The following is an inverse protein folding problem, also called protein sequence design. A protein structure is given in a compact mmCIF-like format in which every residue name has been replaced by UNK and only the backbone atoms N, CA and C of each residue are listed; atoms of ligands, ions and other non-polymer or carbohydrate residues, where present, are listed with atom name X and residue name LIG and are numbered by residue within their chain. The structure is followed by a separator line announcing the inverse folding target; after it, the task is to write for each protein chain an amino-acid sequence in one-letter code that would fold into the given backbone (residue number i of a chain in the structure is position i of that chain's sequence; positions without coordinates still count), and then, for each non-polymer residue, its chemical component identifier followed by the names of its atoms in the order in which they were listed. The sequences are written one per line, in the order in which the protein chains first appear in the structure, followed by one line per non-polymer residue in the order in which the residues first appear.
data_IF_682654824270
#
_entry.id   IF_682654824270
#
_cell.length_a   1.000
_cell.length_b   1.000
_cell.length_c   1.000
_cell.angle_alpha   90.00
_cell.angle_beta   90.00
_cell.angle_gamma   90.00
#
_symmetry.space_group_name_H-M   'P 1'
#
loop_
_entity.id
_entity.type
_entity.pdbx_description
1 polymer ?
#
# COMPACT_ATOMS: atom_id res chain seq x y z
N UNK A 1 22.28 -15.41 -28.43
CA UNK A 1 22.34 -14.60 -27.25
C UNK A 1 23.14 -13.66 -27.38
N UNK A 2 23.06 -12.12 -27.08
CA UNK A 2 24.04 -11.53 -26.54
C UNK A 2 24.53 -11.27 -25.40
N UNK A 3 26.20 -11.13 -25.32
CA UNK A 3 26.53 -10.87 -23.90
C UNK A 3 25.61 -9.97 -22.87
N UNK A 4 25.43 -8.78 -23.61
CA UNK A 4 24.36 -8.07 -22.57
C UNK A 4 22.87 -8.99 -22.55
N UNK A 5 22.32 -9.58 -23.81
CA UNK A 5 21.24 -10.08 -22.64
C UNK A 5 21.16 -11.28 -21.77
N UNK A 6 22.83 -12.03 -21.48
CA UNK A 6 22.92 -13.04 -20.75
C UNK A 6 23.28 -11.76 -19.72
N UNK A 7 23.73 -10.81 -19.31
CA UNK A 7 23.85 -9.97 -18.08
C UNK A 7 22.45 -9.03 -17.72
N UNK A 8 21.53 -9.10 -18.31
CA UNK A 8 20.38 -8.44 -18.15
C UNK A 8 19.36 -9.43 -18.00
N UNK A 9 19.26 -10.39 -18.28
CA UNK A 9 18.69 -11.45 -17.42
C UNK A 9 19.01 -12.23 -16.27
N UNK A 10 20.42 -12.03 -16.04
CA UNK A 10 20.86 -12.40 -14.49
C UNK A 10 20.22 -11.12 -13.53
N UNK A 11 20.39 -10.00 -14.14
CA UNK A 11 20.20 -8.34 -13.36
C UNK A 11 19.18 -9.02 -13.16
N UNK A 12 17.95 -8.85 -13.92
CA UNK A 12 15.93 -8.73 -14.05
C UNK A 12 15.92 -10.05 -13.08
N UNK A 13 16.38 -11.52 -12.82
CA UNK A 13 16.37 -12.22 -12.45
C UNK A 13 16.62 -11.83 -10.51
N UNK A 14 18.14 -11.52 -10.60
CA UNK A 14 18.44 -11.15 -9.15
C UNK A 14 17.49 -10.13 -8.59
N UNK A 15 17.03 -8.62 -9.37
CA UNK A 15 15.84 -7.88 -8.83
C UNK A 15 14.87 -8.71 -8.23
N UNK A 16 14.29 -9.38 -9.01
CA UNK A 16 13.09 -10.49 -8.56
C UNK A 16 13.07 -11.26 -7.56
N UNK A 17 14.24 -12.19 -7.49
CA UNK A 17 14.74 -13.41 -6.28
C UNK A 17 14.94 -12.09 -4.87
N UNK A 18 15.35 -10.86 -5.12
CA UNK A 18 15.54 -9.87 -3.67
C UNK A 18 14.11 -9.62 -3.27
N UNK A 19 13.10 -9.09 -4.43
CA UNK A 19 11.80 -8.83 -4.03
C UNK A 19 11.23 -10.00 -3.59
N UNK A 20 11.37 -11.12 -3.99
CA UNK A 20 10.91 -12.66 -3.16
C UNK A 20 11.55 -12.45 -2.13
N UNK A 21 12.66 -12.52 -1.73
CA UNK A 21 13.17 -12.87 -0.67
C UNK A 21 12.87 -11.30 0.38
N UNK A 22 12.57 -10.15 0.03
CA UNK A 22 11.85 -9.68 0.97
C UNK A 22 10.92 -9.50 1.38
N UNK A 23 9.93 -10.04 0.76
CA UNK A 23 8.51 -10.21 0.83
C UNK A 23 8.53 -11.38 2.07
N UNK A 24 9.21 -12.73 1.53
CA UNK A 24 9.15 -13.87 2.79
C UNK A 24 9.89 -12.90 4.12
N UNK A 25 10.85 -12.43 3.94
CA UNK A 25 11.75 -12.04 5.30
C UNK A 25 10.31 -10.78 5.83
N UNK A 26 10.25 -10.03 5.25
CA UNK A 26 9.17 -8.91 5.68
C UNK A 26 7.99 -10.12 7.02
N UNK A 27 7.17 -11.05 6.12
CA UNK A 27 6.16 -11.75 6.36
C UNK A 27 6.40 -13.05 7.53
N UNK A 28 8.14 -13.18 7.81
CA UNK A 28 8.40 -13.70 8.80
C UNK A 28 8.55 -13.21 9.91
N UNK A 29 8.93 -12.09 9.74
CA UNK A 29 9.21 -11.01 11.02
C UNK A 29 7.82 -10.83 11.88
N UNK A 30 6.90 -11.34 11.17
CA UNK A 30 5.38 -10.83 11.77
C UNK A 30 5.71 -12.45 13.14
N UNK A 31 6.37 -13.13 12.66
CA UNK A 31 6.22 -14.61 13.41
C UNK A 31 7.31 -15.08 13.41
N UNK A 32 8.44 -14.17 14.07
CA UNK A 32 9.81 -14.50 14.94
C UNK A 32 9.62 -14.47 15.81
N UNK A 33 8.64 -14.14 16.64
CA UNK A 33 8.39 -13.93 17.95
C UNK A 33 6.63 -15.16 18.19
N UNK A 34 7.58 -16.57 18.64
CA UNK A 34 6.08 -17.72 18.68
C UNK A 34 5.43 -16.56 20.04
N UNK A 35 4.20 -17.05 20.00
CA UNK A 35 2.83 -16.74 20.66
C UNK A 35 1.97 -17.22 20.58
N UNK A 36 1.21 -17.90 21.50
CA UNK A 36 -0.60 -18.63 21.48
C UNK A 36 -1.27 -17.23 21.29
N UNK A 37 -1.02 -16.11 22.05
CA UNK A 37 -1.70 -14.90 21.71
C UNK A 37 -2.51 -14.64 20.60
N UNK A 38 -4.08 -13.85 20.79
CA UNK A 38 -4.50 -13.23 19.15
C UNK A 38 -3.27 -12.42 19.02
N UNK A 39 -3.37 -12.18 17.24
CA UNK A 39 -2.79 -11.39 16.81
C UNK A 39 -2.94 -9.70 17.14
N UNK A 40 -4.32 -8.98 18.00
CA UNK A 40 -4.65 -8.22 18.82
C UNK A 40 -4.53 -7.50 19.83
N UNK A 41 -3.57 -8.79 20.75
CA UNK A 41 -2.94 -8.88 22.08
C UNK A 41 -1.95 -7.78 21.97
N UNK A 42 -1.83 -6.80 23.18
CA UNK A 42 -1.20 -5.93 22.78
C UNK A 42 0.77 -6.15 22.82
N UNK A 43 0.91 -7.63 23.42
CA UNK A 43 2.16 -7.97 23.59
C UNK A 43 2.45 -8.13 22.51
N UNK A 44 1.98 -9.26 21.34
CA UNK A 44 2.05 -9.37 20.13
C UNK A 44 2.09 -8.16 19.22
N UNK A 45 1.40 -7.15 19.26
CA UNK A 45 1.56 -6.13 18.52
C UNK A 45 2.81 -5.52 18.76
N UNK A 46 3.02 -5.20 20.21
CA UNK A 46 4.64 -4.23 20.35
C UNK A 46 5.66 -5.04 19.84
N UNK A 47 5.69 -6.72 19.97
CA UNK A 47 6.97 -7.26 19.17
C UNK A 47 7.10 -7.90 18.43
N UNK A 48 5.24 -7.48 17.39
CA UNK A 48 5.19 -7.38 15.86
C UNK A 48 5.97 -5.95 15.00
N UNK A 49 5.47 -5.06 16.03
CA UNK A 49 6.07 -3.59 15.63
C UNK A 49 7.87 -3.44 16.06
N UNK A 50 8.47 -3.98 16.92
CA UNK A 50 9.58 -4.20 16.82
C UNK A 50 10.35 -4.80 15.55
N UNK A 51 9.96 -6.39 15.43
CA UNK A 51 10.55 -7.09 14.17
C UNK A 51 10.20 -6.27 12.52
N UNK A 52 9.33 -5.55 12.90
CA UNK A 52 8.77 -5.53 11.22
C UNK A 52 9.82 -3.39 11.59
N UNK A 53 9.92 -2.79 12.13
CA UNK A 53 10.72 -1.68 12.51
C UNK A 53 12.26 -2.32 12.27
N UNK A 54 12.71 -3.18 12.91
CA UNK A 54 14.17 -3.77 12.59
C UNK A 54 14.29 -3.80 10.94
N UNK A 55 13.42 -4.68 10.39
CA UNK A 55 13.33 -4.47 8.92
C UNK A 55 13.07 -3.95 7.83
N UNK A 56 12.17 -2.67 8.59
CA UNK A 56 12.15 -1.32 7.80
C UNK A 56 13.35 -0.69 7.74
N UNK A 57 14.30 -0.97 8.61
CA UNK A 57 16.12 -0.31 9.15
C UNK A 57 16.98 -1.05 7.69
N UNK A 58 16.75 -2.28 7.85
CA UNK A 58 17.42 -3.65 7.35
C UNK A 58 17.07 -3.67 5.55
N UNK A 59 15.87 -3.22 5.22
CA UNK A 59 15.17 -3.13 4.00
C UNK A 59 16.54 -2.26 2.67
N UNK A 60 16.57 -0.89 3.10
CA UNK A 60 17.13 0.05 2.41
C UNK A 60 18.49 -0.42 2.15
N UNK A 61 19.64 -0.83 2.79
CA UNK A 61 20.47 -1.56 3.21
C UNK A 61 20.56 -3.05 2.28
N UNK A 62 19.73 -3.40 2.58
CA UNK A 62 19.84 -4.82 1.63
C UNK A 62 19.25 -4.31 -0.08
N UNK A 63 18.78 -3.62 0.06
CA UNK A 63 18.34 -3.21 -1.57
C UNK A 63 19.17 -2.32 -2.13
N UNK A 64 20.23 -1.62 -1.41
CA UNK A 64 21.15 -1.09 -2.18
C UNK A 64 21.90 -1.83 -2.86
N UNK A 65 22.34 -2.95 -1.72
CA UNK A 65 23.70 -4.34 -2.69
C UNK A 65 22.89 -4.36 -3.86
N UNK A 66 21.89 -4.57 -4.56
CA UNK A 66 21.26 -4.70 -5.82
C UNK A 66 21.08 -3.95 -6.61
N UNK A 67 21.38 -2.72 -6.60
CA UNK A 67 21.13 -1.40 -7.42
C UNK A 67 22.32 -1.55 -8.59
N UNK A 68 22.21 -1.22 -9.85
CA UNK A 68 22.80 -0.93 -10.51
C UNK A 68 23.38 0.38 -10.48
N UNK A 69 24.54 0.61 -11.21
CA UNK A 69 25.49 1.92 -11.28
C UNK A 69 24.54 2.91 -12.16
N UNK A 70 23.55 2.27 -13.26
CA UNK A 70 22.43 3.27 -13.98
C UNK A 70 21.53 3.65 -12.99
N UNK A 71 20.69 2.95 -11.98
CA UNK A 71 20.14 3.26 -11.03
C UNK A 71 20.53 4.44 -10.12
N UNK A 72 21.84 4.51 -10.12
CA UNK A 72 22.22 5.24 -8.61
C UNK A 72 22.46 6.49 -9.42
N UNK A 73 23.17 6.56 -11.02
CA UNK A 73 23.37 7.57 -11.52
C UNK A 73 22.31 8.37 -11.55
N UNK A 74 20.93 8.07 -11.98
CA UNK A 74 19.45 8.85 -11.71
C UNK A 74 19.19 9.58 -10.50
N UNK A 75 19.49 8.56 -9.38
CA UNK A 75 19.52 9.48 -8.38
C UNK A 75 19.76 8.32 -7.50
N UNK A 76 20.22 9.44 -6.07
CA UNK A 76 20.76 8.31 -5.12
C UNK A 76 19.96 7.80 -4.39
N UNK A 77 20.07 6.91 -3.32
CA UNK A 77 19.86 6.02 -2.25
C UNK A 77 18.15 6.65 -1.83
N UNK A 78 18.51 7.52 -0.86
CA UNK A 78 16.97 8.35 -0.86
C UNK A 78 16.34 8.45 -1.72
N UNK A 79 16.82 9.32 -3.02
CA UNK A 79 15.49 9.56 -3.87
C UNK A 79 14.91 8.18 -4.43
N UNK A 80 15.79 7.22 -4.58
CA UNK A 80 15.47 5.98 -5.26
C UNK A 80 13.94 5.47 -4.29
N UNK A 81 14.49 5.60 -2.92
CA UNK A 81 13.33 5.22 -2.19
C UNK A 81 12.47 6.28 -1.98
N UNK A 82 11.94 7.07 -2.48
CA UNK A 82 11.08 8.15 -2.55
C UNK A 82 11.19 9.35 -2.02
N UNK A 83 12.52 9.42 -0.95
CA UNK A 83 12.54 10.26 0.27
C UNK A 83 13.39 11.73 -0.96
N UNK A 84 12.25 12.81 -1.19
CA UNK A 84 12.59 14.09 -1.87
C UNK A 84 12.19 14.69 -1.14
N UNK A 85 12.41 16.17 -1.15
CA UNK A 85 12.10 17.65 -0.43
C UNK A 85 11.13 18.07 -1.82
N UNK A 86 11.89 18.04 -2.82
CA UNK A 86 11.19 18.78 -3.69
C UNK A 86 10.27 18.00 -4.64
N UNK A 87 8.60 18.54 -4.88
CA UNK A 87 7.63 18.33 -4.87
C UNK A 87 6.75 17.13 -3.98
N UNK A 88 7.30 17.04 -2.81
CA UNK A 88 6.78 16.65 -1.44
C UNK A 88 5.03 17.03 -0.96
N UNK A 89 5.16 18.46 -1.35
CA UNK A 89 3.77 18.80 -0.80
C UNK A 89 2.80 18.40 -1.96
N UNK A 90 2.62 18.20 -2.63
CA UNK A 90 2.09 17.68 -4.04
C UNK A 90 1.69 16.25 -3.60
N UNK A 91 2.99 16.19 -3.11
CA UNK A 91 2.97 14.84 -2.86
C UNK A 91 1.49 13.66 -1.98
N UNK A 92 1.81 14.95 -1.30
CA UNK A 92 1.01 14.35 0.35
C UNK A 92 -0.52 14.38 -0.33
N UNK A 93 -0.89 16.05 -1.17
CA UNK A 93 -2.51 16.81 -1.08
C UNK A 93 -3.14 15.85 -2.45
N UNK A 94 -2.48 16.08 -3.28
CA UNK A 94 -3.11 15.45 -4.47
C UNK A 94 -3.45 13.74 -4.91
N UNK A 95 -2.39 12.46 -4.27
CA UNK A 95 -2.59 11.55 -3.87
C UNK A 95 -3.85 11.28 -3.07
N UNK A 96 -3.89 11.86 -2.02
CA UNK A 96 -4.60 11.96 -0.96
C UNK A 96 -6.30 12.16 -1.81
N UNK A 97 -6.53 13.41 -2.27
CA UNK A 97 -7.44 14.22 -2.63
C UNK A 97 -8.19 12.91 -3.46
N UNK A 98 -6.92 12.78 -4.73
CA UNK A 98 -7.32 11.63 -5.97
C UNK A 98 -8.22 10.16 -4.91
N UNK A 99 -7.17 9.74 -4.03
CA UNK A 99 -8.14 8.47 -3.72
C UNK A 99 -9.39 8.74 -2.67
N UNK A 100 -9.55 9.83 -1.92
CA UNK A 100 -11.09 11.10 -1.52
C UNK A 100 -12.25 10.63 -2.04
N UNK A 101 -11.49 10.76 -3.76
CA UNK A 101 -12.55 11.18 -5.10
C UNK A 101 -13.16 9.68 -5.33
N UNK A 102 -11.87 8.79 -5.28
CA UNK A 102 -12.51 7.07 -5.30
C UNK A 102 -13.53 7.14 -4.38
N UNK A 103 -13.18 7.29 -3.34
CA UNK A 103 -14.04 7.06 -2.22
C UNK A 103 -15.20 8.08 -1.86
N UNK A 104 -15.39 8.70 -3.08
CA UNK A 104 -16.69 9.25 -3.12
C UNK A 104 -18.52 8.99 -2.24
N UNK A 105 -18.50 7.11 -2.64
CA UNK A 105 -19.77 6.82 -2.36
C UNK A 105 -19.29 6.33 -0.54
N UNK A 106 -18.47 6.07 -0.21
CA UNK A 106 -18.37 5.75 1.25
C UNK A 106 -18.68 6.45 1.83
N UNK A 107 -17.77 7.90 1.77
CA UNK A 107 -17.69 9.40 2.34
C UNK A 107 -19.04 9.54 2.28
N UNK A 108 -19.38 9.74 1.24
CA UNK A 108 -21.35 10.04 1.99
C UNK A 108 -21.98 8.89 2.52
N UNK A 109 -21.83 7.60 2.40
CA UNK A 109 -22.34 6.89 3.56
C UNK A 109 -22.00 7.25 5.31
N UNK A 110 -20.90 7.72 5.30
CA UNK A 110 -20.50 7.99 6.58
C UNK A 110 -20.90 9.07 6.60
N UNK A 111 -20.76 10.29 5.85
CA UNK A 111 -21.81 11.40 6.50
C UNK A 111 -23.33 11.44 6.35
N UNK A 112 -24.34 10.75 5.70
CA UNK A 112 -24.99 10.50 5.96
C UNK A 112 -25.59 9.41 7.46
N UNK A 113 -24.61 8.98 7.53
CA UNK A 113 -24.93 8.00 8.94
C UNK A 113 -24.37 8.78 10.41
N UNK A 114 -24.01 10.18 10.22
CA UNK A 114 -23.78 10.97 10.98
C UNK A 114 -22.34 10.66 11.53
N UNK A 115 -21.61 9.45 11.20
CA UNK A 115 -19.94 9.36 11.90
C UNK A 115 -19.23 10.39 11.88
N UNK A 116 -19.34 11.63 10.82
CA UNK A 116 -18.46 12.12 10.76
C UNK A 116 -18.80 13.44 12.43
N UNK A 117 -19.74 13.25 12.80
CA UNK A 117 -19.76 13.66 14.32
C UNK A 117 -18.62 13.15 15.77
N UNK A 118 -18.61 12.09 15.14
CA UNK A 118 -17.43 10.97 15.82
C UNK A 118 -15.85 11.75 15.56
N UNK A 119 -15.86 12.22 14.25
CA UNK A 119 -14.73 12.49 13.54
C UNK A 119 -14.42 14.03 14.40
N UNK A 120 -15.47 14.76 15.05
CA UNK A 120 -15.29 16.22 15.20
C UNK A 120 -14.96 16.24 16.52
N UNK A 121 -14.97 15.07 17.33
CA UNK A 121 -14.63 14.87 18.68
C UNK A 121 -12.97 15.24 19.28
N UNK A 122 -12.66 15.53 19.80
CA UNK A 122 -11.22 15.46 20.16
C UNK A 122 -10.80 14.14 20.95
N UNK A 123 -11.44 13.70 21.84
CA UNK A 123 -11.58 12.48 22.54
C UNK A 123 -11.20 10.90 21.86
N UNK A 124 -12.25 11.33 20.42
CA UNK A 124 -12.12 10.20 19.58
C UNK A 124 -10.44 9.95 19.42
N UNK A 125 -10.31 10.86 19.06
CA UNK A 125 -8.98 11.31 18.64
C UNK A 125 -7.66 10.37 19.50
N UNK A 126 -7.95 10.74 20.51
CA UNK A 126 -7.04 10.61 21.92
C UNK A 126 -7.03 9.27 22.20
N UNK A 127 -8.10 8.80 22.13
CA UNK A 127 -8.57 7.65 22.45
C UNK A 127 -7.79 6.42 21.69
N UNK A 128 -8.17 6.72 20.10
CA UNK A 128 -7.88 6.13 19.00
C UNK A 128 -5.90 6.30 19.03
N UNK A 129 -4.91 6.86 19.19
CA UNK A 129 -3.99 7.09 19.61
C UNK A 129 -3.42 6.09 20.85
N UNK A 130 -4.58 6.10 21.84
CA UNK A 130 -4.03 5.15 22.56
C UNK A 130 -4.09 3.51 22.15
N UNK A 131 -5.52 3.08 21.71
CA UNK A 131 -5.21 1.62 21.41
C UNK A 131 -4.38 1.13 20.06
N UNK A 132 -3.59 0.30 20.40
CA UNK A 132 -2.72 -0.26 19.82
C UNK A 132 -2.93 -1.14 18.17
N UNK A 133 -4.19 -1.75 18.21
CA UNK A 133 -5.27 -2.28 17.26
C UNK A 133 -5.29 -0.69 15.92
N UNK A 134 -5.72 0.13 16.75
CA UNK A 134 -6.18 1.56 15.89
C UNK A 134 -4.62 1.68 15.02
N UNK A 135 -3.64 2.13 15.86
CA UNK A 135 -2.09 2.37 15.52
C UNK A 135 -1.38 1.41 15.13
N UNK A 136 -1.68 0.14 14.95
CA UNK A 136 -1.18 -0.75 13.65
C UNK A 136 -1.84 -0.88 12.57
N UNK A 137 -3.06 -0.87 12.96
CA UNK A 137 -3.98 -0.51 11.34
C UNK A 137 -3.93 0.63 10.45
N UNK A 138 -4.39 1.60 11.18
CA UNK A 138 -4.17 3.12 10.68
C UNK A 138 -2.67 3.83 10.19
N UNK A 139 -1.80 3.44 10.95
CA UNK A 139 -0.44 3.86 10.90
C UNK A 139 0.79 2.92 10.61
N UNK A 140 0.85 1.98 11.47
CA UNK A 140 2.46 1.31 11.70
C UNK A 140 2.05 0.15 10.57
N UNK A 141 1.28 -0.26 9.70
CA UNK A 141 0.89 -1.22 9.02
C UNK A 141 1.31 -0.72 7.53
N UNK A 142 0.65 0.56 7.16
CA UNK A 142 0.42 1.43 5.95
C UNK A 142 2.19 2.12 6.43
N UNK A 143 2.67 1.71 7.10
CA UNK A 143 4.27 2.64 7.26
C UNK A 143 5.05 1.83 6.37
N UNK A 144 4.62 0.46 7.28
CA UNK A 144 5.92 -0.73 6.92
C UNK A 144 6.06 -1.46 5.79
N UNK A 145 4.25 -1.52 5.11
CA UNK A 145 4.17 -2.15 3.68
C UNK A 145 4.36 -1.36 2.95
N UNK A 146 4.33 0.01 2.48
CA UNK A 146 4.41 1.02 1.45
C UNK A 146 5.90 1.01 1.81
N UNK A 147 6.75 1.07 2.69
CA UNK A 147 8.05 1.33 3.09
C UNK A 147 9.22 -0.23 1.99
N UNK A 148 8.98 -1.24 2.82
CA UNK A 148 9.08 -2.17 2.14
C UNK A 148 8.59 -3.21 0.52
N UNK A 149 7.36 -2.48 0.39
CA UNK A 149 7.02 -3.07 -1.14
C UNK A 149 6.66 -2.53 -2.07
N UNK A 150 6.81 -0.60 -1.82
CA UNK A 150 6.83 0.27 -2.56
C UNK A 150 8.49 1.20 -2.78
N UNK A 151 8.59 1.62 -1.78
CA UNK A 151 9.59 2.75 -1.70
C UNK A 151 11.33 1.54 -1.83
N UNK A 152 11.31 -0.19 -1.40
CA UNK A 152 12.48 -0.49 -1.40
C UNK A 152 12.49 -2.07 -2.82
N UNK A 153 11.26 -2.62 -3.09
CA UNK A 153 11.00 -3.65 -4.35
C UNK A 153 10.89 -2.39 -5.43
N UNK A 154 9.65 -1.54 -5.71
CA UNK A 154 9.75 -0.77 -7.17
C UNK A 154 10.95 -0.45 -7.73
N UNK A 155 11.46 0.20 -6.83
CA UNK A 155 13.13 0.71 -7.90
C UNK A 155 13.81 -0.71 -7.96
N UNK A 156 13.64 -1.34 -7.61
CA UNK A 156 14.45 -2.70 -7.83
C UNK A 156 13.58 -3.56 -9.36
N UNK A 157 12.80 -3.45 -9.34
CA UNK A 157 12.12 -4.10 -10.42
C UNK A 157 12.55 -2.93 -11.86
N UNK A 158 12.28 -1.57 -11.41
CA UNK A 158 12.30 -0.49 -12.14
C UNK A 158 13.78 -0.90 -13.51
N UNK A 159 14.47 -1.46 -12.15
CA UNK A 159 15.98 -1.84 -12.88
C UNK A 159 16.10 -2.50 -14.10
N UNK A 160 15.14 -3.14 -14.52
CA UNK A 160 14.86 -4.47 -15.45
C UNK A 160 13.15 -4.51 -16.10
N UNK A 161 12.19 -3.51 -15.45
CA UNK A 161 10.97 -3.94 -15.90
C UNK A 161 10.46 -2.45 -16.33
N UNK A 162 9.96 -2.34 -17.58
CA UNK A 162 8.98 -0.65 -17.79
C UNK A 162 8.22 -0.29 -16.72
N UNK A 163 7.81 1.07 -16.63
CA UNK A 163 7.53 1.49 -15.26
C UNK A 163 5.64 0.89 -15.17
N UNK A 164 4.97 0.27 -16.56
CA UNK A 164 3.80 -0.03 -15.79
C UNK A 164 3.83 -1.38 -15.81
N UNK A 165 4.41 -2.28 -16.23
CA UNK A 165 5.16 -3.85 -15.88
C UNK A 165 5.34 -4.03 -14.66
N UNK A 166 6.27 -2.92 -14.28
CA UNK A 166 6.68 -3.10 -12.77
C UNK A 166 5.46 -2.22 -11.61
N UNK A 167 4.43 -1.77 -12.08
CA UNK A 167 2.82 -1.30 -11.24
C UNK A 167 2.01 -2.72 -11.12
N UNK A 168 2.15 -3.46 -12.05
CA UNK A 168 1.17 -4.44 -12.38
C UNK A 168 2.09 -5.64 -11.57
N UNK A 169 3.21 -5.71 -11.52
CA UNK A 169 4.08 -7.44 -11.08
C UNK A 169 4.01 -7.02 -9.70
N UNK A 170 5.18 -5.99 -9.39
CA UNK A 170 5.53 -6.01 -8.08
C UNK A 170 4.09 -6.23 -6.80
N UNK A 171 2.89 -5.55 -7.27
CA UNK A 171 1.90 -5.91 -6.50
C UNK A 171 1.18 -7.48 -5.98
N UNK A 172 1.71 -8.20 -7.01
CA UNK A 172 1.70 -9.80 -6.88
C UNK A 172 2.01 -10.26 -5.44
N UNK A 173 3.67 -9.75 -5.49
CA UNK A 173 4.13 -9.94 -4.11
C UNK A 173 3.43 -9.58 -3.31
N UNK A 174 3.02 -8.31 -2.72
CA UNK A 174 2.26 -7.96 -1.92
C UNK A 174 0.64 -8.69 -1.26
N UNK A 175 0.17 -8.81 -2.37
CA UNK A 175 -0.88 -9.81 -2.57
C UNK A 175 -0.33 -11.06 -1.56
N UNK A 176 0.30 -11.92 -2.09
CA UNK A 176 1.47 -13.15 -1.68
C UNK A 176 1.38 -13.11 -0.38
N UNK A 177 1.80 -12.11 -0.52
CA UNK A 177 2.29 -11.87 1.81
C UNK A 177 1.00 -11.91 2.27
N UNK A 178 -0.46 -12.09 2.11
CA UNK A 178 -1.29 -11.77 2.81
C UNK A 178 -2.06 -12.83 2.87
N UNK A 179 -1.52 -14.41 1.99
CA UNK A 179 -2.25 -15.44 2.10
C UNK A 179 -1.87 -15.81 3.35
N UNK A 180 -0.74 -15.67 4.43
CA UNK A 180 -0.47 -15.97 6.00
C UNK A 180 -1.85 -15.90 6.70
N UNK A 181 -2.74 -14.90 6.75
CA UNK A 181 -3.86 -14.59 6.90
C UNK A 181 -4.49 -15.62 6.87
N UNK A 182 -4.77 -16.77 5.74
CA UNK A 182 -5.13 -17.93 6.33
C UNK A 182 -5.06 -19.02 7.10
N UNK A 183 -3.95 -18.98 7.29
CA UNK A 183 -3.19 -19.68 8.25
C UNK A 183 -3.82 -19.45 9.39
N UNK A 184 -3.74 -18.07 9.77
CA UNK A 184 -4.83 -17.66 10.79
C UNK A 184 -6.38 -18.11 10.79
N UNK A 185 -7.14 -17.60 9.97
CA UNK A 185 -8.62 -17.90 9.88
C UNK A 185 -8.86 -19.65 10.31
N UNK A 186 -7.80 -19.99 9.76
CA UNK A 186 -8.11 -21.83 9.73
C UNK A 186 -7.54 -21.85 11.56
N UNK A 187 -6.86 -21.44 11.93
CA UNK A 187 -6.83 -21.82 13.37
C UNK A 187 -7.95 -21.14 14.23
N UNK A 188 -8.41 -19.77 13.65
CA UNK A 188 -9.65 -19.44 14.62
C UNK A 188 -10.82 -20.20 13.83
N UNK A 189 -10.85 -21.64 13.78
CA UNK A 189 -11.49 -22.45 13.43
C UNK A 189 -12.21 -22.37 11.69
N UNK A 190 -12.25 -21.58 11.18
CA UNK A 190 -12.51 -21.64 9.69
C UNK A 190 -12.19 -22.77 8.95
N UNK A 191 -13.58 -23.32 8.36
CA UNK A 191 -12.92 -23.98 7.26
C UNK A 191 -12.36 -23.94 6.41
N UNK A 192 -11.65 -24.71 5.66
CA UNK A 192 -10.47 -24.67 4.76
C UNK A 192 -11.23 -23.48 3.29
N UNK A 193 -12.48 -24.05 2.49
CA UNK A 193 -12.89 -23.47 1.80
C UNK A 193 -13.34 -21.77 2.44
N UNK A 194 -13.49 -21.89 3.20
CA UNK A 194 -14.08 -20.51 3.51
C UNK A 194 -12.64 -19.44 3.65
N UNK A 195 -11.89 -20.20 4.21
CA UNK A 195 -11.01 -19.31 4.51
C UNK A 195 -9.86 -19.04 3.19
N UNK A 196 -10.19 -19.96 2.03
CA UNK A 196 -9.46 -20.24 0.77
C UNK A 196 -10.26 -18.93 -0.06
N UNK A 197 -11.52 -19.08 0.22
CA UNK A 197 -12.59 -18.04 -0.29
C UNK A 197 -11.92 -16.41 0.13
N UNK A 198 -11.65 -16.46 1.75
CA UNK A 198 -11.52 -14.73 2.20
C UNK A 198 -10.03 -14.49 1.93
N UNK A 199 -9.00 -15.32 1.94
CA UNK A 199 -7.66 -15.45 1.48
C UNK A 199 -7.47 -15.20 -0.06
N UNK A 200 -8.65 -15.54 -1.38
CA UNK A 200 -8.38 -14.80 -2.53
C UNK A 200 -9.15 -14.09 -2.27
N UNK A 201 -10.04 -13.67 -2.01
CA UNK A 201 -10.71 -12.34 -1.97
C UNK A 201 -9.35 -10.98 -1.41
N UNK A 202 -8.77 -11.29 -0.29
CA UNK A 202 -7.57 -10.39 0.01
C UNK A 202 -6.72 -10.04 -0.58
N UNK A 203 -6.12 -11.46 -1.05
CA UNK A 203 -4.86 -11.21 -2.38
C UNK A 203 -5.43 -10.33 -3.74
N UNK A 204 -6.49 -10.24 -3.92
CA UNK A 204 -7.47 -10.02 -5.25
C UNK A 204 -7.06 -8.09 -4.65
N UNK A 205 -8.16 -7.95 -3.49
CA UNK A 205 -8.32 -6.73 -3.26
C UNK A 205 -6.44 -6.06 -3.05
N UNK A 206 -5.95 -6.93 -2.36
CA UNK A 206 -4.85 -6.24 -1.66
C UNK A 206 -3.49 -6.18 -3.11
N UNK A 207 -3.89 -7.02 -4.21
CA UNK A 207 -3.33 -6.73 -5.64
C UNK A 207 -3.76 -5.69 -5.80
N UNK A 208 -4.73 -5.21 -5.97
CA UNK A 208 -5.13 -4.31 -6.58
C UNK A 208 -5.19 -2.67 -6.58
N UNK A 209 -5.37 -2.70 -5.19
CA UNK A 209 -4.59 -1.66 -4.38
C UNK A 209 -2.79 -1.14 -4.59
N UNK A 210 -2.59 -2.08 -4.39
CA UNK A 210 -0.91 -3.10 -4.55
C UNK A 210 -0.40 -1.82 -5.52
N UNK A 211 -1.10 -2.28 -6.92
CA UNK A 211 -0.90 -1.62 -8.02
C UNK A 211 -1.75 0.04 -8.15
N UNK A 212 -2.82 0.20 -7.62
CA UNK A 212 -2.32 1.92 -7.62
C UNK A 212 -1.58 2.28 -6.47
N UNK A 213 -1.03 1.65 -5.55
CA UNK A 213 -0.02 2.51 -4.92
C UNK A 213 1.31 2.40 -5.71
N UNK A 214 1.79 1.24 -6.38
CA UNK A 214 2.77 1.03 -6.75
C UNK A 214 3.04 2.09 -8.33
N UNK A 215 1.69 2.73 -8.84
CA UNK A 215 1.28 3.43 -9.72
C UNK A 215 1.47 5.06 -8.92
N UNK A 216 1.26 5.25 -8.13
CA UNK A 216 1.27 6.48 -6.90
C UNK A 216 2.55 6.76 -6.95
N UNK A 217 3.70 5.95 -6.45
CA UNK A 217 4.75 6.28 -6.48
C UNK A 217 5.80 5.98 -7.70
N UNK A 218 5.68 4.88 -8.38
CA UNK A 218 6.17 4.95 -9.55
C UNK A 218 6.30 6.98 -10.05
N UNK A 219 4.81 7.35 -9.97
CA UNK A 219 4.36 8.71 -11.15
C UNK A 219 5.13 9.84 -10.21
N UNK A 220 5.04 9.72 -8.62
CA UNK A 220 5.24 11.12 -8.11
C UNK A 220 6.68 10.86 -7.66
N UNK A 221 7.51 10.04 -7.50
CA UNK A 221 8.48 9.31 -7.15
C UNK A 221 8.85 9.85 -5.60
N UNK A 222 7.43 9.41 -4.69
CA UNK A 222 7.54 9.73 -3.46
C UNK A 222 7.47 9.13 -2.29
N UNK A 223 7.60 8.99 -1.63
CA UNK A 223 7.08 7.59 -0.46
C UNK A 223 5.73 7.90 0.02
N UNK A 224 6.05 9.08 0.31
CA UNK A 224 4.26 9.53 1.12
C UNK A 224 3.51 9.67 0.23
N UNK A 225 3.16 10.05 -0.87
CA UNK A 225 1.96 9.77 -2.00
C UNK A 225 1.65 8.75 -1.86
N UNK A 226 1.81 6.85 -1.60
CA UNK A 226 0.82 5.88 -1.60
C UNK A 226 1.26 5.84 0.26
N UNK A 227 1.53 6.50 0.72
CA UNK A 227 1.50 6.12 2.63
C UNK A 227 0.29 6.58 2.76
N UNK A 228 0.23 8.07 2.33
CA UNK A 228 -1.00 8.97 2.64
C UNK A 228 -2.81 8.28 2.24
N UNK A 229 -2.49 7.63 0.83
CA UNK A 229 -3.46 7.19 0.33
C UNK A 229 -3.81 5.30 0.84
N UNK A 230 -2.65 4.68 1.51
CA UNK A 230 -3.39 3.53 1.91
C UNK A 230 -3.52 4.04 3.57
N UNK A 231 -2.97 5.00 4.20
CA UNK A 231 -3.44 5.62 5.53
C UNK A 231 -5.08 6.14 5.53
N UNK A 232 -5.53 6.49 4.19
CA UNK A 232 -7.38 7.33 4.24
C UNK A 232 -7.76 5.30 3.59
N UNK A 233 -7.11 4.98 3.02
CA UNK A 233 -7.90 3.10 2.75
C UNK A 233 -8.16 2.68 3.87
N UNK A 234 -7.37 2.13 4.98
CA UNK A 234 -7.38 2.03 5.66
C UNK A 234 -8.28 2.27 6.87
N UNK A 235 -8.36 3.53 6.99
CA UNK A 235 -9.38 4.41 7.58
C UNK A 235 -10.96 3.82 7.27
N UNK A 236 -11.19 3.81 5.49
CA UNK A 236 -12.59 4.32 5.46
C UNK A 236 -12.56 2.69 5.00
N UNK A 237 -11.55 1.46 5.03
CA UNK A 237 -12.17 0.42 4.82
C UNK A 237 -12.47 -0.18 3.39
N UNK A 238 -13.04 -1.92 3.05
CA UNK A 238 -13.31 -2.00 2.05
C UNK A 238 -14.99 -1.87 2.24
N UNK A 239 -15.51 -0.92 1.35
CA UNK A 239 -16.66 -0.28 0.93
C UNK A 239 -18.07 -1.43 1.18
N UNK A 240 -18.94 -1.77 2.89
CA UNK A 240 -19.81 -2.41 2.28
C UNK A 240 -20.99 -1.87 1.95
N UNK A 241 -21.19 -2.76 0.47
CA UNK A 241 -22.60 -2.82 -0.11
C UNK A 241 -23.52 -3.05 0.55
N UNK A 242 -23.64 -3.77 1.32
CA UNK A 242 -24.68 -4.44 2.58
C UNK A 242 -25.77 -3.33 3.16
N UNK A 243 -24.42 -2.27 3.67
CA UNK A 243 -25.08 -1.30 4.48
C UNK A 243 -25.60 -0.33 3.59
N UNK A 244 -25.80 0.19 2.04
CA UNK A 244 -26.67 0.75 1.51
C UNK A 244 -27.88 0.10 1.46
N UNK A 245 -28.71 -0.59 1.83
CA UNK A 245 -29.63 -1.13 1.30
C UNK A 245 -30.25 -0.14 3.08
N UNK A 246 -29.61 0.02 4.24
CA UNK A 246 -30.02 0.71 5.54
C UNK A 246 -30.42 2.36 5.44
N UNK A 247 -29.85 3.21 4.01
CA UNK A 247 -30.63 4.22 3.93
C UNK A 247 -31.95 4.02 3.30
N UNK A 248 -32.26 5.46 3.58
CA UNK A 248 -33.37 6.01 3.05
C UNK A 248 -33.60 6.21 1.34
N UNK A 249 -34.73 5.73 0.32
CA UNK A 249 -34.55 5.64 -1.03
C UNK A 249 -33.80 6.83 -1.68
N UNK A 250 -33.69 8.02 -1.48
CA UNK A 250 -33.17 9.22 -2.30
C UNK A 250 -31.94 8.86 -1.35
N UNK A 251 -31.43 8.82 -0.38
CA UNK A 251 -29.75 8.42 0.18
C UNK A 251 -29.32 7.19 -0.82
N UNK A 252 -29.81 6.08 -1.10
CA UNK A 252 -29.37 5.47 -1.43
C UNK A 252 -29.11 6.00 -2.97
N UNK A 253 -30.15 6.37 -4.11
CA UNK A 253 -29.64 6.71 -5.28
C UNK A 253 -28.26 8.11 -5.57
N UNK A 254 -28.37 9.14 -3.81
CA UNK A 254 -27.57 9.62 -3.76
C UNK A 254 -25.92 8.95 -3.67
N UNK A 255 -25.94 7.71 -2.74
CA UNK A 255 -24.61 7.11 -2.38
C UNK A 255 -24.08 6.05 -3.75
N UNK A 256 -25.38 5.39 -4.31
CA UNK A 256 -24.69 4.76 -6.04
C UNK A 256 -24.23 5.44 -7.13
N UNK A 257 -25.07 7.25 -7.22
CA UNK A 257 -24.57 8.18 -7.56
C UNK A 257 -22.98 8.48 -7.32
N UNK A 258 -22.58 8.76 -6.22
CA UNK A 258 -21.30 9.02 -5.46
C UNK A 258 -20.46 8.10 -5.74
N UNK A 259 -20.64 6.68 -5.82
CA UNK A 259 -19.67 5.69 -6.36
C UNK A 259 -19.45 5.39 -7.68
N UNK A 260 -20.27 5.72 -8.50
CA UNK A 260 -19.80 5.48 -10.13
C UNK A 260 -19.54 6.98 -10.40
N UNK A 261 -20.01 8.50 -9.69
CA UNK A 261 -18.81 9.95 -10.02
C UNK A 261 -17.64 9.97 -9.62
N UNK A 262 -17.39 8.75 -8.62
CA UNK A 262 -15.99 9.13 -7.71
C UNK A 262 -14.80 8.22 -8.57
N UNK A 263 -15.92 6.87 -9.20
CA UNK A 263 -14.99 6.11 -10.17
C UNK A 263 -14.81 6.86 -11.04
N UNK A 264 -15.71 7.31 -12.12
CA UNK A 264 -15.45 8.05 -13.23
C UNK A 264 -14.71 9.54 -13.02
N UNK A 265 -14.45 10.11 -12.50
CA UNK A 265 -13.93 11.04 -11.71
C UNK A 265 -12.80 10.54 -11.63
N UNK A 266 -12.23 9.68 -10.85
CA UNK A 266 -10.96 9.01 -10.63
C UNK A 266 -10.19 8.76 -12.11
N UNK A 267 -10.96 7.89 -12.66
CA UNK A 267 -9.84 7.29 -13.72
C UNK A 267 -10.26 8.77 -14.88
N UNK A 268 -10.67 9.79 -14.62
CA UNK A 268 -9.92 10.97 -15.39
C UNK A 268 -9.19 11.95 -15.17
N UNK A 269 -9.05 11.84 -13.67
CA UNK A 269 -7.89 12.97 -12.75
C UNK A 269 -6.80 11.68 -12.40
N UNK A 270 -6.52 10.73 -12.55
CA UNK A 270 -5.72 9.81 -12.09
C UNK A 270 -4.54 9.93 -13.09
N UNK A 271 -4.43 10.53 -14.16
CA UNK A 271 -3.22 10.48 -15.19
C UNK A 271 -3.01 12.15 -14.77
N UNK A 272 -3.65 13.21 -14.86
CA UNK A 272 -3.46 14.72 -15.04
C UNK A 272 -2.98 14.69 -13.49
N UNK A 273 -3.49 14.59 -12.21
CA UNK A 273 -3.31 14.62 -10.78
C UNK A 273 -2.20 13.61 -10.21
N UNK A 274 -1.41 13.19 -11.06
CA UNK A 274 -0.18 12.32 -10.70
C UNK A 274 1.05 12.85 -11.85
N UNK A 275 0.77 13.41 -12.49
CA UNK A 275 1.55 13.90 -13.42
C UNK A 275 3.29 14.36 -12.74
N UNK A 276 4.31 13.35 -13.50
CA UNK A 276 5.55 13.86 -12.94
C UNK A 276 6.18 15.00 -12.59
N UNK A 277 5.71 16.00 -13.52
CA UNK A 277 6.33 16.93 -13.08
C UNK A 277 5.64 18.05 -12.35
N UNK A 278 4.24 17.87 -11.47
CA UNK A 278 3.98 18.79 -10.84
C UNK A 278 4.81 17.99 -9.27
N UNK A 279 5.38 16.72 -9.32
CA UNK A 279 6.34 16.22 -8.17
C UNK A 279 7.90 16.64 -8.43
N UNK A 280 7.99 17.09 -9.69
CA UNK A 280 9.71 17.19 -9.96
C UNK A 280 10.32 15.55 -10.09
N UNK A 281 9.48 14.43 -10.63
CA UNK A 281 10.05 13.36 -10.65
C UNK A 281 10.86 13.33 -11.56
N UNK A 282 12.28 12.93 -12.00
CA UNK A 282 13.24 13.19 -12.99
C UNK A 282 13.13 11.40 -13.05
N UNK A 283 13.22 10.80 -12.02
CA UNK A 283 13.70 9.19 -12.01
C UNK A 283 13.76 8.19 -12.66
N UNK A 284 12.21 8.35 -13.47
CA UNK A 284 12.02 6.85 -14.00
C UNK A 284 11.52 7.65 -15.14
N UNK A 285 10.69 8.97 -15.31
CA UNK A 285 10.12 9.28 -16.45
C UNK A 285 10.80 10.62 -17.05
N UNK A 286 11.44 10.17 -18.31
CA UNK A 286 11.97 11.34 -18.80
C UNK A 286 10.89 11.98 -19.87
N UNK A 287 10.39 13.52 -19.38
CA UNK A 287 9.33 14.28 -19.94
C UNK A 287 9.57 14.61 -21.06
#
# INVERSE_FOLDING_TARGET
MSFTELFDVNQCSLSILACIFLTFSYVASLYVWRSTLSRDHPSTIKRRFFSVSVMMLLAPFFVQCFFTGETLSKGNLYEQLGLRWSGVVPAIFAPLFLTAILFLGPLTMQFLSGIWKLYAEPIYWLSSWQDLVWVRNHFMAPLSEEWVFRACMIPLLLQCLEPMTAVFVGPLLFGVAHFHHMFEQMKAGFEFKTALMISTFQFTYTTLFGAYSAYLFVRTGHFVAPLVAHMFCNHMGFPNFAEITEFAPLQRVLIVFNFLLGFGLWCLLLTPLTNPDIYDNRLHWET
#
